data_IF_785657016744
#
_entry.id   IF_785657016744
#
_cell.length_a   1.000
_cell.length_b   1.000
_cell.length_c   1.000
_cell.angle_alpha   90.00
_cell.angle_beta   90.00
_cell.angle_gamma   90.00
#
_symmetry.space_group_name_H-M   'P 1'
#
loop_
_entity.id
_entity.type
_entity.pdbx_description
1 polymer ?
#
# COMPACT_ATOMS: atom_id res chain seq x y z
N UNK A 1 7.50 -29.46 -11.32
CA UNK A 1 7.18 -28.65 -12.51
C UNK A 1 6.72 -29.73 -13.63
N UNK A 2 7.84 -30.71 -13.94
CA UNK A 2 8.09 -31.83 -15.01
C UNK A 2 6.71 -32.89 -14.63
N UNK A 3 6.70 -33.24 -13.14
CA UNK A 3 5.81 -34.41 -12.59
C UNK A 3 4.13 -33.97 -12.72
N UNK A 4 4.33 -32.89 -12.52
CA UNK A 4 2.67 -32.41 -12.66
C UNK A 4 2.27 -32.19 -14.15
N UNK A 5 2.73 -31.80 -14.52
CA UNK A 5 2.60 -31.71 -16.58
C UNK A 5 2.81 -33.09 -16.98
N UNK A 6 3.58 -34.16 -16.75
CA UNK A 6 3.50 -35.56 -17.11
C UNK A 6 2.27 -36.50 -16.50
N UNK A 7 1.93 -35.79 -15.29
CA UNK A 7 0.51 -36.70 -14.88
C UNK A 7 -0.65 -36.21 -16.03
N UNK A 8 -0.56 -34.87 -16.87
CA UNK A 8 -1.74 -34.35 -17.65
C UNK A 8 -1.59 -35.22 -18.54
N UNK A 9 -0.87 -35.64 -19.33
CA UNK A 9 -0.89 -36.79 -20.47
C UNK A 9 -1.80 -37.86 -20.71
N UNK A 10 -2.15 -38.43 -19.54
CA UNK A 10 -2.94 -39.55 -19.12
C UNK A 10 -4.41 -39.58 -19.65
N UNK A 11 -5.04 -38.79 -20.09
CA UNK A 11 -6.79 -38.63 -19.95
C UNK A 11 -7.07 -36.98 -21.18
N UNK A 12 -6.90 -37.06 -21.77
CA UNK A 12 -7.16 -36.19 -23.15
C UNK A 12 -6.26 -36.36 -24.37
N UNK A 13 -7.60 -36.24 -25.26
CA UNK A 13 -6.63 -36.00 -26.70
C UNK A 13 -6.32 -34.76 -26.98
N UNK A 14 -5.67 -34.27 -26.13
CA UNK A 14 -5.12 -32.84 -26.35
C UNK A 14 -2.96 -32.73 -25.39
N UNK A 15 -2.83 -33.06 -26.22
CA UNK A 15 -1.75 -33.41 -25.12
C UNK A 15 -0.20 -32.13 -25.11
N UNK A 16 0.13 -31.93 -24.24
CA UNK A 16 1.47 -31.19 -24.46
C UNK A 16 2.51 -32.00 -24.86
N UNK A 17 2.71 -32.05 -26.26
CA UNK A 17 3.34 -32.38 -27.05
C UNK A 17 5.23 -32.35 -26.64
N UNK A 18 5.53 -30.70 -25.91
CA UNK A 18 6.65 -30.49 -25.30
C UNK A 18 6.39 -29.48 -24.42
N UNK A 19 7.46 -29.77 -23.36
CA UNK A 19 8.02 -29.10 -22.51
C UNK A 19 9.89 -28.82 -21.92
N UNK A 20 9.60 -27.80 -22.24
CA UNK A 20 11.36 -27.09 -22.28
C UNK A 20 11.59 -26.38 -20.96
N UNK A 21 12.82 -26.12 -20.44
CA UNK A 21 13.01 -25.36 -19.46
C UNK A 21 13.75 -23.73 -20.58
N UNK A 22 13.51 -22.92 -20.42
CA UNK A 22 14.34 -21.92 -21.31
C UNK A 22 15.19 -21.31 -21.23
N UNK A 23 15.19 -21.17 -19.12
CA UNK A 23 16.57 -20.30 -18.40
C UNK A 23 15.59 -19.50 -17.28
N UNK A 24 16.20 -20.02 -16.03
CA UNK A 24 15.64 -19.76 -14.94
C UNK A 24 14.86 -20.77 -14.24
N UNK A 25 13.35 -19.68 -13.94
CA UNK A 25 12.27 -20.04 -13.69
C UNK A 25 11.30 -20.13 -14.93
N UNK A 26 12.07 -20.04 -15.87
CA UNK A 26 11.32 -19.97 -17.10
C UNK A 26 11.11 -21.68 -18.04
N UNK A 27 9.56 -21.45 -18.31
CA UNK A 27 9.73 -22.45 -19.14
C UNK A 27 8.51 -22.81 -20.27
N UNK A 28 8.76 -22.81 -21.28
CA UNK A 28 7.95 -23.25 -22.46
C UNK A 28 7.56 -24.53 -23.00
N UNK A 29 6.06 -24.63 -23.29
CA UNK A 29 4.64 -25.42 -23.15
C UNK A 29 4.19 -25.35 -24.93
N UNK A 30 4.18 -26.46 -25.88
CA UNK A 30 4.05 -26.25 -27.11
C UNK A 30 2.65 -27.17 -26.82
N UNK A 31 1.53 -26.52 -27.55
CA UNK A 31 0.52 -27.49 -27.69
C UNK A 31 0.31 -27.28 -29.16
N UNK A 32 0.61 -28.27 -30.42
CA UNK A 32 0.51 -28.78 -31.54
C UNK A 32 -0.68 -28.80 -32.38
N UNK A 33 -1.55 -28.80 -31.11
CA UNK A 33 -3.41 -28.97 -31.94
C UNK A 33 -4.50 -27.79 -30.99
N UNK A 34 -4.80 -26.44 -30.87
CA UNK A 34 -5.24 -25.86 -30.32
C UNK A 34 -6.72 -25.78 -31.58
N UNK A 35 -8.06 -25.75 -31.28
CA UNK A 35 -9.26 -25.35 -32.18
C UNK A 35 -9.09 -24.29 -31.83
N UNK A 36 -9.07 -23.63 -30.28
CA UNK A 36 -9.54 -21.84 -30.60
C UNK A 36 -8.50 -21.57 -29.20
N UNK A 37 -9.21 -20.00 -29.06
CA UNK A 37 -8.66 -19.43 -28.01
C UNK A 37 -8.79 -19.91 -26.62
N UNK A 38 -10.16 -20.19 -26.36
CA UNK A 38 -10.59 -20.86 -25.28
C UNK A 38 -10.10 -22.79 -25.00
N UNK A 39 -9.61 -22.91 -26.28
CA UNK A 39 -8.55 -24.57 -25.45
C UNK A 39 -7.45 -24.00 -25.04
N UNK A 40 -6.58 -23.16 -25.60
CA UNK A 40 -5.15 -22.64 -24.97
C UNK A 40 -4.98 -21.99 -23.57
N UNK A 41 -6.31 -21.33 -23.18
CA UNK A 41 -6.68 -20.78 -21.76
C UNK A 41 -6.89 -21.97 -20.80
N UNK A 42 -8.20 -23.13 -21.24
CA UNK A 42 -8.24 -23.87 -20.57
C UNK A 42 -7.12 -24.97 -20.17
N UNK A 43 -5.77 -25.32 -20.56
CA UNK A 43 -4.92 -25.87 -20.67
C UNK A 43 -3.51 -24.91 -20.14
N UNK A 44 -3.85 -23.60 -19.76
CA UNK A 44 -3.18 -22.70 -19.00
C UNK A 44 -3.71 -22.69 -17.65
N UNK A 45 -5.09 -22.93 -17.20
CA UNK A 45 -5.80 -22.51 -15.96
C UNK A 45 -5.10 -23.82 -14.92
N UNK A 46 -5.80 -24.90 -15.69
CA UNK A 46 -5.47 -26.01 -15.42
C UNK A 46 -4.04 -26.49 -15.13
N UNK A 47 -2.68 -25.71 -15.99
CA UNK A 47 -1.52 -25.77 -15.12
C UNK A 47 -1.22 -24.83 -13.89
N UNK A 48 -1.69 -23.44 -13.74
CA UNK A 48 -2.29 -23.01 -12.52
C UNK A 48 -2.96 -23.14 -11.62
N UNK A 49 -4.01 -24.99 -11.93
CA UNK A 49 -4.96 -24.68 -11.09
C UNK A 49 -3.85 -26.24 -10.27
N UNK A 50 -2.78 -26.39 -10.91
CA UNK A 50 -2.01 -27.63 -10.22
C UNK A 50 -1.17 -27.63 -9.47
N UNK A 51 -0.10 -26.22 -9.61
CA UNK A 51 0.79 -25.22 -9.08
C UNK A 51 -0.02 -25.25 -8.20
N UNK A 52 -0.99 -24.83 -7.74
CA UNK A 52 -1.83 -24.80 -6.42
C UNK A 52 -1.53 -25.73 -5.35
N UNK A 53 -1.37 -26.57 -6.17
CA UNK A 53 -1.00 -28.03 -4.61
C UNK A 53 0.33 -27.62 -4.53
N UNK A 54 0.56 -27.98 -2.92
CA UNK A 54 1.36 -28.07 -2.26
C UNK A 54 2.87 -28.73 -2.81
N UNK A 55 3.86 -28.19 -2.98
CA UNK A 55 5.07 -28.93 -3.02
C UNK A 55 6.02 -29.26 -1.80
N UNK A 56 6.27 -30.19 -1.27
CA UNK A 56 7.02 -30.93 -0.29
C UNK A 56 9.34 -30.40 -1.11
N UNK A 57 9.59 -29.77 -0.40
CA UNK A 57 11.14 -29.33 -0.57
C UNK A 57 11.84 -29.46 0.77
N UNK A 58 12.52 -30.58 0.83
CA UNK A 58 13.45 -30.93 2.03
C UNK A 58 12.69 -31.45 3.61
N UNK A 59 11.34 -31.53 2.85
CA UNK A 59 10.02 -32.04 3.90
C UNK A 59 9.39 -30.52 4.66
N UNK A 60 9.72 -29.45 4.28
CA UNK A 60 8.71 -28.46 4.10
C UNK A 60 7.43 -28.40 2.76
N UNK A 61 6.27 -27.88 3.20
CA UNK A 61 5.70 -27.40 2.77
C UNK A 61 5.93 -26.34 1.76
N UNK A 62 6.27 -25.81 0.64
CA UNK A 62 6.13 -24.97 -0.53
C UNK A 62 5.07 -24.28 -1.50
N UNK A 63 4.42 -23.28 -1.89
CA UNK A 63 3.36 -22.80 -2.16
C UNK A 63 4.11 -21.87 -3.73
N UNK A 64 4.03 -22.01 -4.94
CA UNK A 64 4.52 -22.12 -5.89
C UNK A 64 3.34 -21.53 -6.88
N UNK A 65 3.95 -19.86 -7.59
CA UNK A 65 2.51 -20.01 -8.37
C UNK A 65 3.15 -19.58 -9.57
N UNK A 66 2.68 -19.40 -10.56
CA UNK A 66 3.03 -19.29 -12.08
C UNK A 66 2.02 -18.28 -12.54
N UNK A 67 2.81 -17.37 -13.69
CA UNK A 67 2.18 -16.85 -14.74
C UNK A 67 2.38 -17.10 -16.06
N UNK A 68 1.23 -17.29 -16.98
CA UNK A 68 0.84 -17.79 -17.96
C UNK A 68 1.01 -16.91 -19.20
N UNK A 69 1.74 -16.83 -20.02
CA UNK A 69 1.72 -16.08 -21.12
C UNK A 69 1.41 -17.19 -22.82
N UNK A 70 0.19 -16.66 -23.53
CA UNK A 70 0.03 -17.62 -24.80
C UNK A 70 -0.24 -16.29 -25.74
N UNK A 71 0.56 -17.16 -26.69
CA UNK A 71 0.39 -16.91 -28.26
C UNK A 71 0.19 -18.03 -28.86
N UNK A 72 -0.93 -17.86 -30.18
CA UNK A 72 -1.05 -18.43 -31.15
C UNK A 72 -0.69 -18.55 -32.82
N UNK A 73 -0.37 -19.87 -33.26
CA UNK A 73 -0.12 -19.26 -34.69
C UNK A 73 -0.77 -19.82 -35.36
N UNK A 74 -1.07 -19.54 -36.77
CA UNK A 74 -0.29 -18.11 -37.11
C UNK A 74 -0.88 -16.37 -36.81
N UNK A 75 -1.48 -16.60 -36.20
CA UNK A 75 -2.56 -15.09 -35.56
C UNK A 75 -1.30 -14.34 -34.85
N UNK A 76 -0.38 -15.14 -33.78
CA UNK A 76 0.04 -14.56 -32.97
C UNK A 76 1.84 -14.31 -33.59
N UNK A 77 1.99 -14.42 -34.90
CA UNK A 77 3.43 -14.38 -35.13
C UNK A 77 3.17 -15.69 -36.78
N UNK A 78 4.49 -16.04 -37.44
CA UNK A 78 4.72 -16.86 -37.99
C UNK A 78 6.32 -17.05 -37.78
N UNK A 79 6.97 -16.69 -36.86
CA UNK A 79 8.34 -17.57 -36.69
C UNK A 79 8.57 -17.97 -35.12
N UNK A 80 8.89 -19.04 -34.45
CA UNK A 80 8.84 -19.45 -33.23
C UNK A 80 9.32 -18.16 -32.56
N UNK A 81 10.35 -17.26 -33.11
CA UNK A 81 11.52 -15.87 -32.62
C UNK A 81 9.78 -14.81 -32.12
N UNK A 82 8.83 -14.51 -33.12
CA UNK A 82 7.94 -13.99 -32.66
C UNK A 82 6.49 -14.11 -31.79
N UNK A 83 5.87 -16.02 -31.70
CA UNK A 83 5.68 -16.46 -30.66
C UNK A 83 6.34 -16.59 -29.56
N UNK A 84 7.56 -16.38 -29.64
CA UNK A 84 7.97 -16.68 -28.15
C UNK A 84 8.10 -15.03 -27.70
N UNK A 85 8.35 -14.21 -28.47
CA UNK A 85 8.28 -13.01 -27.36
C UNK A 85 6.86 -12.27 -27.51
N UNK A 86 5.85 -12.64 -28.39
CA UNK A 86 4.21 -12.50 -27.90
C UNK A 86 3.75 -13.16 -26.98
N UNK A 87 4.29 -14.61 -26.58
CA UNK A 87 4.04 -14.84 -25.65
C UNK A 87 4.51 -14.64 -24.13
N UNK A 88 5.80 -14.05 -24.06
CA UNK A 88 6.21 -13.23 -22.95
C UNK A 88 5.58 -11.76 -23.08
N UNK A 89 5.42 -11.22 -24.05
CA UNK A 89 4.60 -10.29 -23.59
C UNK A 89 3.37 -10.20 -23.04
N UNK A 90 2.23 -11.48 -23.24
CA UNK A 90 1.08 -11.76 -22.25
C UNK A 90 1.32 -12.27 -21.22
N UNK A 91 2.42 -13.21 -20.84
CA UNK A 91 3.15 -13.40 -19.84
C UNK A 91 3.61 -12.33 -19.05
N UNK A 92 4.02 -11.42 -19.10
CA UNK A 92 4.01 -10.08 -18.35
C UNK A 92 2.81 -9.50 -17.85
N UNK A 93 1.94 -9.04 -19.01
CA UNK A 93 0.52 -9.09 -18.61
C UNK A 93 0.00 -9.99 -17.62
N UNK A 94 0.05 -10.95 -17.25
CA UNK A 94 -0.79 -11.82 -16.47
C UNK A 94 0.09 -11.17 -15.48
N UNK A 95 1.13 -11.25 -15.00
CA UNK A 95 2.20 -10.65 -14.08
C UNK A 95 1.78 -9.50 -13.20
N UNK A 96 1.64 -9.01 -14.30
CA UNK A 96 0.93 -7.14 -13.84
C UNK A 96 -0.46 -7.45 -13.53
N UNK A 97 -1.15 -8.37 -13.94
CA UNK A 97 -2.63 -8.25 -12.95
C UNK A 97 -2.56 -9.15 -12.01
N UNK A 98 -1.86 -9.16 -11.08
CA UNK A 98 -1.87 -9.74 -9.79
C UNK A 98 -0.94 -11.07 -9.90
N UNK A 99 -0.19 -11.49 -10.84
CA UNK A 99 0.45 -12.84 -11.02
C UNK A 99 -0.88 -14.15 -10.90
N UNK A 100 -0.10 -15.28 -11.18
CA UNK A 100 -0.89 -16.56 -10.68
C UNK A 100 -2.27 -17.06 -11.76
N UNK A 101 -1.83 -16.18 -12.98
CA UNK A 101 -2.67 -15.79 -14.15
C UNK A 101 -2.21 -16.10 -15.42
N UNK A 102 -3.13 -16.45 -16.16
CA UNK A 102 -2.84 -16.58 -17.83
C UNK A 102 -3.66 -15.35 -18.45
N UNK A 103 -2.80 -15.17 -19.63
CA UNK A 103 -3.57 -13.84 -20.71
C UNK A 103 -2.73 -14.76 -21.98
N UNK A 104 -3.54 -14.04 -22.87
CA UNK A 104 -3.63 -14.10 -24.20
C UNK A 104 -3.06 -13.28 -24.24
N UNK A 105 -1.96 -13.34 -25.68
CA UNK A 105 -1.36 -12.25 -26.80
C UNK A 105 -2.19 -11.72 -27.08
N UNK A 106 -2.37 -10.34 -27.22
CA UNK A 106 -3.15 -9.40 -28.02
C UNK A 106 -2.30 -8.33 -28.23
N UNK A 107 -2.26 -7.12 -29.96
CA UNK A 107 -1.46 -6.83 -29.81
C UNK A 107 -1.39 -5.70 -29.20
N UNK A 108 -2.00 -4.75 -28.35
CA UNK A 108 -2.64 -3.84 -27.60
C UNK A 108 -1.65 -4.21 -26.54
N UNK A 109 -1.08 -5.28 -26.04
CA UNK A 109 -0.26 -5.90 -24.92
C UNK A 109 0.84 -5.64 -25.61
N UNK A 110 1.56 -5.26 -26.28
CA UNK A 110 2.63 -5.26 -27.08
C UNK A 110 2.90 -3.66 -27.17
N UNK A 111 2.18 -2.94 -27.42
CA UNK A 111 2.40 -1.57 -26.92
C UNK A 111 2.85 -1.52 -25.23
N UNK A 112 2.15 -1.68 -24.12
CA UNK A 112 2.55 -2.11 -22.98
C UNK A 112 3.57 -2.35 -22.33
N UNK A 113 3.98 -4.00 -23.03
CA UNK A 113 5.27 -4.02 -22.74
C UNK A 113 6.27 -2.86 -22.86
N UNK A 114 6.49 -2.17 -24.08
CA UNK A 114 7.61 -0.95 -24.91
C UNK A 114 6.94 0.05 -23.87
N UNK A 115 5.89 0.61 -23.43
CA UNK A 115 5.86 1.50 -22.90
C UNK A 115 6.28 1.34 -21.33
N UNK A 116 6.19 0.31 -20.55
CA UNK A 116 6.74 -0.17 -19.86
C UNK A 116 8.24 -0.50 -19.57
N UNK A 117 9.15 -0.34 -20.50
CA UNK A 117 10.17 -0.34 -20.81
C UNK A 117 11.04 1.19 -20.46
N UNK A 118 9.64 1.61 -21.59
CA UNK A 118 10.35 3.32 -21.78
C UNK A 118 10.17 3.96 -20.49
N UNK A 119 9.28 3.59 -19.59
CA UNK A 119 9.09 4.06 -18.05
C UNK A 119 10.11 3.98 -17.38
N UNK A 120 10.38 2.94 -17.57
CA UNK A 120 11.48 1.90 -16.27
C UNK A 120 12.52 2.84 -17.03
N UNK A 121 12.82 3.29 -18.08
CA UNK A 121 14.39 3.72 -18.07
C UNK A 121 14.27 5.27 -17.76
N UNK A 122 12.76 5.79 -18.31
CA UNK A 122 12.97 7.16 -17.56
C UNK A 122 12.65 7.25 -16.13
N UNK A 123 12.13 6.73 -15.34
CA UNK A 123 12.53 6.00 -13.85
C UNK A 123 13.41 6.50 -13.19
N UNK A 124 14.32 5.23 -13.83
CA UNK A 124 15.99 5.56 -13.35
C UNK A 124 16.39 6.71 -13.72
N UNK A 125 15.95 7.57 -14.46
CA UNK A 125 16.26 9.48 -14.22
C UNK A 125 15.76 9.98 -13.88
N UNK A 126 14.74 9.70 -13.13
CA UNK A 126 13.52 11.04 -12.37
C UNK A 126 14.33 11.86 -10.76
N UNK A 127 14.82 10.63 -10.52
CA UNK A 127 15.38 11.50 -9.23
C UNK A 127 16.80 12.28 -9.60
N UNK A 128 17.49 11.76 -10.14
CA UNK A 128 18.70 12.87 -10.95
C UNK A 128 17.68 13.65 -11.45
N UNK A 129 16.80 14.16 -12.44
CA UNK A 129 15.87 15.19 -13.04
C UNK A 129 15.46 16.30 -12.48
N UNK A 130 15.11 15.45 -10.76
CA UNK A 130 14.28 16.39 -10.21
C UNK A 130 12.65 16.31 -10.64
N UNK A 131 12.27 14.84 -10.95
CA UNK A 131 10.66 14.99 -11.66
C UNK A 131 10.04 14.30 -10.64
N UNK A 132 10.69 13.80 -9.29
CA UNK A 132 9.87 13.42 -7.93
C UNK A 132 9.17 14.45 -7.24
N UNK A 133 8.30 14.65 -7.24
CA UNK A 133 7.47 15.78 -6.25
C UNK A 133 6.26 15.56 -5.41
N UNK A 134 6.62 15.30 -4.43
CA UNK A 134 5.55 15.18 -2.99
C UNK A 134 4.12 15.95 -3.01
N UNK A 135 2.97 15.25 -3.20
CA UNK A 135 1.69 16.10 -3.00
C UNK A 135 1.43 15.41 -1.65
N UNK A 136 0.42 16.41 -1.00
CA UNK A 136 0.48 16.05 0.16
C UNK A 136 -1.66 16.15 0.55
N UNK A 137 -1.63 14.93 1.47
CA UNK A 137 -3.01 14.73 2.00
C UNK A 137 -3.71 14.91 3.26
N UNK A 138 -4.24 16.25 3.87
CA UNK A 138 -4.83 16.26 4.85
C UNK A 138 -5.66 15.16 5.76
N UNK A 139 -4.82 14.83 6.82
CA UNK A 139 -5.41 14.06 8.24
C UNK A 139 -6.07 15.38 9.41
N UNK A 140 -7.09 15.25 9.39
CA UNK A 140 -8.36 16.49 9.55
C UNK A 140 -8.97 15.50 11.02
N UNK A 141 -8.94 16.59 12.13
CA UNK A 141 -9.62 16.37 13.57
C UNK A 141 -10.70 16.29 13.04
N UNK A 142 -12.38 15.63 12.99
CA UNK A 142 -13.09 16.34 12.32
C UNK A 142 -13.82 17.56 14.21
N UNK A 143 -13.49 17.12 14.77
CA UNK A 143 -14.07 17.47 16.22
C UNK A 143 -13.77 19.19 16.44
N UNK A 144 -12.43 19.39 15.97
CA UNK A 144 -11.89 21.25 15.75
C UNK A 144 -11.57 21.40 14.73
N UNK A 145 -12.55 21.00 13.54
CA UNK A 145 -12.14 20.90 12.16
C UNK A 145 -10.58 21.77 11.82
N UNK A 146 -9.79 20.87 12.12
CA UNK A 146 -8.36 21.28 12.16
C UNK A 146 -7.64 20.27 11.47
N UNK A 147 -6.60 20.77 10.82
CA UNK A 147 -5.22 19.86 9.83
C UNK A 147 -4.90 19.23 11.39
N UNK A 148 -4.65 17.98 11.49
CA UNK A 148 -3.50 17.48 12.61
C UNK A 148 -2.35 16.55 12.04
N UNK A 149 -2.20 17.14 10.62
CA UNK A 149 -0.90 16.01 10.00
C UNK A 149 -1.68 15.88 8.52
N UNK A 150 -0.31 15.55 8.06
CA UNK A 150 -0.52 15.12 6.39
C UNK A 150 0.00 13.62 5.95
N UNK A 151 -0.41 13.46 5.17
CA UNK A 151 0.52 12.50 4.53
C UNK A 151 0.83 12.63 2.80
N UNK A 152 2.39 12.31 2.59
CA UNK A 152 2.97 12.56 1.63
C UNK A 152 3.36 11.26 1.02
N UNK A 153 2.23 11.68 -0.54
CA UNK A 153 2.37 10.70 -1.30
C UNK A 153 2.85 11.49 -2.77
N UNK A 154 3.73 10.52 -2.93
CA UNK A 154 5.07 10.83 -4.19
C UNK A 154 4.16 11.04 -5.76
N UNK A 155 4.67 11.49 -6.25
CA UNK A 155 4.01 11.89 -7.87
C UNK A 155 5.67 12.10 -8.76
N UNK A 156 4.70 11.62 -9.45
CA UNK A 156 6.35 11.67 -11.01
C UNK A 156 5.70 12.88 -12.05
N UNK A 157 6.27 13.69 -11.88
CA UNK A 157 6.18 14.85 -13.09
C UNK A 157 6.89 14.45 -14.06
N UNK A 158 6.44 13.82 -15.14
CA UNK A 158 7.03 13.54 -16.08
C UNK A 158 7.18 14.61 -17.70
N UNK A 159 7.68 15.00 -17.56
CA UNK A 159 7.50 16.62 -18.84
C UNK A 159 6.24 17.31 -18.94
N UNK A 160 5.80 17.47 -17.41
CA UNK A 160 5.08 18.81 -16.56
C UNK A 160 3.24 17.40 -17.30
N UNK A 161 3.91 16.39 -17.13
CA UNK A 161 2.54 15.29 -17.16
C UNK A 161 2.87 14.44 -16.15
N UNK A 162 2.09 14.51 -14.65
CA UNK A 162 1.68 13.56 -13.44
C UNK A 162 1.84 12.17 -13.91
N UNK A 163 2.68 11.70 -13.48
CA UNK A 163 2.21 9.86 -13.84
C UNK A 163 1.51 9.40 -12.44
N UNK A 164 0.52 8.78 -12.61
CA UNK A 164 -0.16 7.77 -11.59
C UNK A 164 0.90 6.89 -10.75
N UNK A 165 0.53 7.56 -9.19
CA UNK A 165 1.55 6.45 -8.60
C UNK A 165 1.32 5.02 -8.67
N UNK A 166 0.11 4.28 -9.15
CA UNK A 166 -0.44 2.78 -9.44
C UNK A 166 0.31 2.77 -10.59
N UNK A 167 1.08 3.40 -11.47
CA UNK A 167 2.17 2.70 -12.72
C UNK A 167 3.07 2.51 -12.65
N UNK A 168 3.87 3.84 -11.49
CA UNK A 168 5.21 3.99 -11.26
C UNK A 168 5.88 3.20 -10.34
N UNK A 169 4.93 3.40 -9.05
CA UNK A 169 5.09 2.68 -7.76
C UNK A 169 5.42 0.89 -7.42
N UNK A 170 5.05 0.05 -8.10
CA UNK A 170 5.13 -1.45 -8.81
C UNK A 170 6.06 -1.35 -9.45
N UNK A 171 6.56 -0.59 -10.67
CA UNK A 171 7.55 -0.52 -11.27
C UNK A 171 9.03 -0.26 -10.14
N UNK A 172 8.47 0.85 -9.62
CA UNK A 172 10.16 1.37 -8.56
C UNK A 172 10.32 -0.06 -7.76
N UNK A 173 9.16 -0.87 -7.31
CA UNK A 173 9.63 -1.66 -6.80
C UNK A 173 10.36 -3.17 -7.27
N UNK A 174 9.49 -3.74 -8.41
CA UNK A 174 9.86 -4.88 -9.20
C UNK A 174 11.73 -4.16 -9.71
N UNK A 175 12.09 -3.02 -9.69
CA UNK A 175 13.54 -2.64 -10.26
C UNK A 175 14.08 -1.97 -8.61
N UNK A 176 13.99 -2.41 -7.91
CA UNK A 176 14.60 -1.53 -6.44
C UNK A 176 14.84 -0.35 -6.38
N UNK A 177 14.34 0.88 -7.49
CA UNK A 177 14.40 2.07 -7.36
C UNK A 177 13.68 2.69 -6.21
N UNK A 178 12.35 1.96 -5.64
CA UNK A 178 11.77 2.20 -4.39
C UNK A 178 12.40 2.59 -3.45
N UNK A 179 13.95 1.91 -2.96
CA UNK A 179 14.80 2.45 -2.05
C UNK A 179 15.24 3.84 -2.04
N UNK A 180 16.24 4.44 -3.09
CA UNK A 180 16.37 5.41 -3.38
C UNK A 180 15.41 6.50 -3.47
N UNK A 181 14.23 6.37 -4.06
CA UNK A 181 13.13 7.24 -4.24
C UNK A 181 12.17 7.19 -2.97
N UNK A 182 12.44 6.30 -1.66
CA UNK A 182 11.59 6.37 -0.32
C UNK A 182 12.32 7.39 0.36
N UNK A 183 13.97 7.36 0.18
CA UNK A 183 14.89 7.75 0.92
C UNK A 183 14.71 9.50 0.69
N UNK A 184 14.15 10.00 -0.94
CA UNK A 184 14.39 11.30 -1.31
C UNK A 184 12.82 11.62 -0.53
N UNK A 185 11.90 10.91 -0.40
CA UNK A 185 10.68 11.06 0.08
C UNK A 185 11.11 11.61 1.59
N UNK A 186 11.90 11.10 2.18
CA UNK A 186 11.76 11.04 3.60
C UNK A 186 12.66 12.13 4.07
N UNK A 187 13.38 12.69 3.13
CA UNK A 187 14.30 14.21 3.17
C UNK A 187 13.52 15.05 2.76
N UNK A 188 12.31 15.30 1.98
CA UNK A 188 11.78 15.72 1.17
C UNK A 188 10.76 16.49 1.97
N UNK A 189 9.79 15.18 2.67
CA UNK A 189 8.87 15.37 3.80
C UNK A 189 9.49 15.96 5.34
N UNK A 190 11.08 15.86 5.50
CA UNK A 190 11.79 16.78 6.35
C UNK A 190 11.89 18.28 5.94
N UNK A 191 11.91 18.51 4.72
CA UNK A 191 12.27 19.60 4.60
C UNK A 191 11.59 20.39 4.24
N UNK A 192 9.92 19.71 4.31
CA UNK A 192 8.73 20.59 3.76
C UNK A 192 8.30 21.07 5.47
N UNK A 193 8.49 20.00 6.24
CA UNK A 193 8.16 20.03 7.77
C UNK A 193 8.35 21.18 8.09
N UNK A 194 9.86 21.57 8.10
CA UNK A 194 10.69 22.62 8.36
C UNK A 194 9.87 23.86 8.11
N UNK A 195 9.65 24.16 6.70
CA UNK A 195 9.15 25.23 5.82
C UNK A 195 7.51 25.24 6.97
N UNK A 196 6.87 24.15 6.65
CA UNK A 196 5.51 24.37 7.75
C UNK A 196 5.82 24.63 9.04
N UNK A 197 6.57 24.54 9.73
CA UNK A 197 7.19 24.87 10.78
C UNK A 197 7.36 26.10 10.78
N UNK A 198 8.03 26.76 10.68
CA UNK A 198 8.66 28.27 10.14
C UNK A 198 7.45 29.14 10.21
N UNK A 199 7.02 29.00 9.22
CA UNK A 199 6.45 29.84 8.12
C UNK A 199 4.98 29.63 8.85
N UNK A 200 4.00 28.88 9.11
CA UNK A 200 2.72 28.71 9.75
C UNK A 200 2.72 28.18 11.13
N UNK A 201 3.89 27.77 12.14
CA UNK A 201 3.32 27.14 13.37
C UNK A 201 3.67 25.65 13.35
N UNK A 202 3.55 24.72 12.17
CA UNK A 202 2.84 23.20 12.01
C UNK A 202 3.59 22.86 12.73
N UNK A 203 3.39 21.86 14.08
CA UNK A 203 4.15 20.86 15.28
C UNK A 203 3.77 19.85 14.90
N UNK A 204 2.40 19.57 13.74
CA UNK A 204 1.78 17.98 13.81
C UNK A 204 2.84 17.17 12.84
N UNK A 205 3.26 15.88 12.67
CA UNK A 205 3.38 14.98 11.75
C UNK A 205 3.27 14.82 9.90
N UNK A 206 4.50 14.63 9.35
CA UNK A 206 4.17 14.80 7.35
C UNK A 206 4.90 12.91 7.67
N UNK A 207 3.09 12.36 7.34
CA UNK A 207 3.68 10.49 7.25
C UNK A 207 4.30 10.50 5.84
N UNK A 208 4.72 9.43 5.87
CA UNK A 208 5.64 8.79 5.06
C UNK A 208 5.22 7.73 4.62
N UNK A 209 5.26 6.72 3.60
CA UNK A 209 4.96 5.18 3.33
C UNK A 209 6.36 4.61 3.16
N UNK A 210 6.66 3.62 3.81
CA UNK A 210 8.33 2.68 4.01
C UNK A 210 7.87 1.75 3.36
N UNK A 211 8.83 1.46 2.34
CA UNK A 211 8.39 0.22 1.69
C UNK A 211 9.20 -0.87 1.79
N UNK A 212 8.87 -2.08 2.71
CA UNK A 212 9.43 -3.39 3.17
C UNK A 212 10.89 -3.31 2.82
N UNK A 213 11.42 -3.48 1.31
CA UNK A 213 12.61 -3.04 1.24
C UNK A 213 13.81 -2.03 1.51
N UNK A 214 13.21 -1.39 2.50
CA UNK A 214 13.97 -0.29 3.09
C UNK A 214 14.45 -1.22 4.38
N UNK A 215 13.57 -2.12 5.00
CA UNK A 215 14.07 -2.62 6.01
C UNK A 215 15.14 -3.74 5.77
N UNK A 216 15.33 -4.42 4.69
CA UNK A 216 17.01 -4.67 4.33
C UNK A 216 18.11 -3.60 4.53
N UNK A 217 17.91 -2.54 4.48
CA UNK A 217 18.88 -1.62 4.74
C UNK A 217 19.73 -1.52 6.40
N UNK A 218 20.69 -1.93 6.70
CA UNK A 218 21.28 -2.26 7.99
C UNK A 218 21.42 -0.80 8.70
N UNK A 219 21.55 0.64 7.73
CA UNK A 219 21.49 2.01 7.99
C UNK A 219 20.36 2.72 7.64
N UNK A 220 19.17 1.96 8.08
CA UNK A 220 17.43 2.72 7.75
C UNK A 220 17.65 3.54 8.54
N UNK A 221 17.89 3.38 10.13
CA UNK A 221 17.19 4.08 11.10
C UNK A 221 18.44 5.91 10.63
N UNK A 222 19.80 5.03 10.72
CA UNK A 222 20.61 6.49 10.44
C UNK A 222 20.39 7.26 9.48
N UNK A 223 19.53 6.43 8.45
CA UNK A 223 19.52 7.73 7.15
C UNK A 223 18.19 8.68 7.50
N UNK A 224 17.65 8.15 8.28
CA UNK A 224 16.30 8.42 9.18
C UNK A 224 16.90 9.44 9.50
N UNK A 225 17.49 9.13 10.90
CA UNK A 225 17.97 10.34 11.43
C UNK A 225 18.40 11.13 10.85
N UNK A 226 19.43 11.14 9.82
CA UNK A 226 20.33 12.18 9.43
C UNK A 226 19.69 13.24 8.20
N UNK A 227 18.13 12.60 8.04
CA UNK A 227 17.11 13.41 7.53
C UNK A 227 17.03 14.38 8.14
N UNK A 228 15.93 14.44 9.01
CA UNK A 228 15.79 14.92 10.15
C UNK A 228 16.68 15.97 10.99
N UNK A 229 17.39 15.34 11.09
CA UNK A 229 18.65 16.06 11.97
C UNK A 229 18.86 18.03 10.86
N UNK A 230 19.10 17.09 9.38
CA UNK A 230 19.94 18.06 8.25
C UNK A 230 18.88 19.08 8.65
N UNK A 231 17.40 18.89 8.80
CA UNK A 231 16.67 19.99 8.50
C UNK A 231 16.11 20.92 10.06
N UNK A 232 17.18 20.11 10.98
CA UNK A 232 16.43 20.49 12.16
C UNK A 232 14.80 20.26 12.20
N UNK A 233 14.45 19.23 12.14
CA UNK A 233 13.16 19.09 12.45
C UNK A 233 13.22 18.03 13.63
N UNK A 234 11.90 17.95 14.54
CA UNK A 234 11.85 16.97 15.77
C UNK A 234 11.25 15.78 14.75
N UNK A 235 11.82 14.02 15.54
CA UNK A 235 11.56 13.33 14.96
C UNK A 235 10.35 13.29 14.86
N UNK A 236 9.35 13.86 15.58
CA UNK A 236 8.29 13.17 15.43
C UNK A 236 7.07 14.35 14.41
N UNK A 237 7.94 14.96 14.02
CA UNK A 237 7.37 15.84 12.61
C UNK A 237 7.38 14.88 11.37
N UNK A 238 8.25 13.60 11.69
CA UNK A 238 7.99 12.24 10.68
C UNK A 238 7.40 11.23 10.88
N UNK A 239 6.43 10.55 10.76
CA UNK A 239 5.80 9.51 10.76
C UNK A 239 6.18 8.29 9.42
N UNK A 240 6.41 7.09 10.11
CA UNK A 240 6.24 6.31 9.17
C UNK A 240 5.30 5.39 8.64
N UNK A 241 4.48 4.82 7.60
CA UNK A 241 3.88 4.63 7.54
C UNK A 241 3.95 2.81 6.63
N UNK A 242 3.50 1.76 7.59
CA UNK A 242 3.87 0.54 6.97
C UNK A 242 2.92 -0.32 6.75
N UNK A 243 2.66 -0.63 5.32
CA UNK A 243 1.35 -2.21 5.26
C UNK A 243 1.14 -3.13 6.34
N UNK A 244 0.05 -3.55 6.51
CA UNK A 244 -0.49 -4.34 7.52
C UNK A 244 0.49 -5.98 6.70
N UNK A 245 0.27 -6.17 5.41
CA UNK A 245 0.89 -7.01 4.67
C UNK A 245 2.25 -6.98 4.40
N UNK A 246 2.90 -6.18 4.06
CA UNK A 246 4.53 -5.52 4.25
C UNK A 246 5.07 -6.32 5.92
N UNK A 247 4.25 -5.87 6.79
CA UNK A 247 5.00 -6.06 8.14
C UNK A 247 5.03 -6.99 8.48
N UNK A 248 3.80 -8.04 8.12
CA UNK A 248 4.12 -9.53 7.93
C UNK A 248 5.15 -10.55 7.53
N UNK A 249 5.58 -9.77 6.59
CA UNK A 249 6.69 -10.40 5.63
C UNK A 249 8.00 -10.81 5.69
N UNK A 250 8.04 -10.03 7.13
CA UNK A 250 9.49 -10.44 7.56
C UNK A 250 9.69 -9.69 8.95
N UNK A 251 9.00 -9.74 9.95
CA UNK A 251 9.06 -9.56 11.27
C UNK A 251 10.07 -9.62 12.29
N UNK A 252 10.92 -10.48 11.70
CA UNK A 252 12.44 -10.78 12.58
C UNK A 252 13.05 -9.82 12.20
N UNK A 253 13.49 -9.03 11.24
CA UNK A 253 14.00 -7.89 10.86
C UNK A 253 13.51 -6.69 10.78
N UNK A 254 12.35 -6.66 10.99
CA UNK A 254 11.77 -5.03 10.98
C UNK A 254 11.12 -4.44 12.22
N UNK A 255 10.81 -5.77 13.19
CA UNK A 255 10.58 -5.29 14.35
C UNK A 255 12.05 -4.57 15.23
N UNK A 256 12.59 -5.02 15.36
CA UNK A 256 14.25 -4.39 15.35
C UNK A 256 14.25 -3.10 14.96
N UNK A 257 14.36 -2.71 13.77
CA UNK A 257 14.59 -1.53 13.16
C UNK A 257 13.17 -0.44 13.44
N UNK A 258 12.18 -1.20 13.96
CA UNK A 258 10.83 -0.24 14.67
C UNK A 258 11.36 0.49 15.95
N UNK A 259 12.06 -0.29 16.79
CA UNK A 259 12.51 -0.28 18.00
C UNK A 259 12.85 0.83 17.84
N UNK A 260 13.90 0.77 17.00
CA UNK A 260 15.51 2.05 17.01
C UNK A 260 14.64 3.25 16.46
N UNK A 261 13.80 3.28 15.94
CA UNK A 261 13.22 4.04 15.00
C UNK A 261 12.32 4.85 16.08
N UNK A 262 11.53 4.46 16.73
CA UNK A 262 10.48 4.90 18.04
C UNK A 262 11.18 5.32 19.18
N UNK A 263 12.85 4.43 19.33
CA UNK A 263 13.62 5.52 20.58
C UNK A 263 14.33 6.61 20.44
N UNK A 264 14.22 6.86 18.97
CA UNK A 264 14.87 8.18 18.54
C UNK A 264 13.63 9.20 18.01
N UNK A 265 12.67 8.94 18.64
CA UNK A 265 11.22 9.49 18.77
C UNK A 265 10.26 9.43 17.04
N UNK A 266 11.13 8.77 16.42
CA UNK A 266 9.63 8.60 15.26
C UNK A 266 8.83 8.00 15.60
N UNK A 267 7.73 8.27 15.02
CA UNK A 267 6.20 8.30 14.91
C UNK A 267 6.19 6.59 13.93
N UNK A 268 5.65 5.91 14.09
CA UNK A 268 5.18 4.81 13.42
C UNK A 268 3.57 4.55 13.20
N UNK A 269 3.11 4.23 12.06
CA UNK A 269 1.52 4.01 11.81
C UNK A 269 1.19 2.28 10.91
N UNK A 270 0.29 1.65 11.13
CA UNK A 270 -0.23 0.70 10.47
C UNK A 270 -0.97 1.41 9.14
N UNK A 271 -0.50 0.81 7.96
CA UNK A 271 -1.62 1.25 6.42
C UNK A 271 -2.11 0.08 6.52
N UNK A 272 -3.50 -0.21 6.34
CA UNK A 272 -4.04 -0.65 4.78
C UNK A 272 -4.65 -1.75 6.14
N UNK A 273 -4.82 -1.38 7.60
CA UNK A 273 -5.26 -2.30 9.02
C UNK A 273 -6.28 -3.21 8.55
N UNK A 274 -7.10 -4.22 8.70
CA UNK A 274 -7.38 -4.87 8.25
C UNK A 274 -8.02 -6.09 6.97
N UNK A 275 -6.75 -5.55 5.98
CA UNK A 275 -6.84 -6.43 5.04
C UNK A 275 -6.03 -7.70 5.07
N UNK A 276 -5.25 -7.98 5.74
CA UNK A 276 -4.16 -9.09 6.05
C UNK A 276 -4.50 -9.74 7.36
N UNK A 277 -3.60 -10.58 7.15
CA UNK A 277 -4.16 -12.06 8.50
C UNK A 277 -3.04 -11.39 9.73
N UNK A 278 -3.67 -9.94 10.53
CA UNK A 278 -3.24 -9.63 11.34
C UNK A 278 -3.02 -10.73 12.69
N UNK A 279 -2.10 -11.06 13.12
CA UNK A 279 -1.90 -12.21 14.37
C UNK A 279 -1.97 -10.57 15.52
N UNK A 280 -3.05 -10.64 16.32
CA UNK A 280 -3.51 -9.69 17.48
C UNK A 280 -2.17 -9.63 18.82
N UNK A 281 -1.48 -10.95 18.11
CA UNK A 281 -0.31 -11.10 19.33
C UNK A 281 0.91 -10.24 18.63
N UNK A 282 1.39 -9.96 17.51
CA UNK A 282 2.60 -9.07 17.36
C UNK A 282 2.23 -7.50 17.52
N UNK A 283 0.50 -6.93 17.65
CA UNK A 283 0.31 -5.80 17.58
C UNK A 283 0.49 -5.43 18.88
N UNK A 284 0.63 -5.75 20.04
CA UNK A 284 1.39 -6.02 21.42
C UNK A 284 2.31 -5.82 21.75
N UNK A 285 3.12 -5.97 20.88
CA UNK A 285 4.72 -5.76 20.47
C UNK A 285 5.49 -5.05 20.13
N UNK A 286 4.64 -4.21 19.13
CA UNK A 286 5.00 -3.34 17.78
C UNK A 286 5.53 -1.85 18.76
N UNK A 287 6.17 -1.16 18.52
CA UNK A 287 6.40 0.41 18.56
C UNK A 287 5.69 1.05 18.16
N UNK A 288 4.07 1.11 17.91
CA UNK A 288 3.28 1.86 16.94
C UNK A 288 2.75 2.81 17.81
N UNK A 289 2.27 3.65 17.32
CA UNK A 289 1.29 4.95 17.67
C UNK A 289 -0.01 4.91 17.16
N UNK A 290 -0.13 4.38 15.86
CA UNK A 290 -1.36 4.80 15.07
C UNK A 290 -2.18 3.57 14.51
N UNK A 291 -3.12 3.58 13.96
CA UNK A 291 -3.58 2.40 13.05
C UNK A 291 -4.19 3.12 12.09
N UNK A 292 -4.31 3.57 10.88
CA UNK A 292 -5.24 3.39 9.56
C UNK A 292 -6.08 2.57 9.21
N UNK A 293 -7.08 2.75 9.06
CA UNK A 293 -8.40 1.56 8.31
C UNK A 293 -8.76 1.60 7.01
N UNK A 294 -8.55 0.89 6.09
CA UNK A 294 -8.30 1.14 5.12
C UNK A 294 -9.90 1.18 4.20
N UNK A 295 -9.70 1.88 3.27
CA UNK A 295 -10.55 2.34 2.62
C UNK A 295 -11.80 1.44 2.30
N UNK A 296 -11.23 0.41 2.00
CA UNK A 296 -12.35 -0.89 1.70
C UNK A 296 -13.11 -0.71 2.69
N UNK A 297 -13.30 -0.72 3.83
CA UNK A 297 -13.51 -0.90 4.97
C UNK A 297 -14.88 0.45 5.25
N UNK A 298 -14.13 1.70 4.76
CA UNK A 298 -15.02 3.20 4.49
C UNK A 298 -15.83 3.37 3.47
N UNK A 299 -15.78 2.51 2.57
CA UNK A 299 -16.36 2.72 1.03
C UNK A 299 -17.79 2.26 1.57
N UNK A 300 -18.08 1.11 1.81
CA UNK A 300 -19.10 0.24 2.41
C UNK A 300 -19.78 0.76 3.57
N UNK A 301 -19.36 1.55 4.20
CA UNK A 301 -19.89 1.94 5.77
C UNK A 301 -21.14 2.70 5.74
N UNK A 302 -22.00 1.79 6.83
CA UNK A 302 -23.42 2.38 6.93
C UNK A 302 -24.37 1.76 5.63
N UNK A 303 -23.72 1.04 4.55
CA UNK A 303 -24.64 0.05 3.94
C UNK A 303 -24.74 -1.33 3.92
N UNK A 304 -23.90 -1.58 5.20
CA UNK A 304 -24.25 -3.13 5.35
C UNK A 304 -24.06 -3.03 7.26
N UNK A 305 -24.64 -3.91 7.84
CA UNK A 305 -24.09 -3.95 9.22
C UNK A 305 -22.63 -4.60 9.65
N UNK A 306 -22.07 -5.70 8.08
CA UNK A 306 -20.68 -5.94 8.31
C UNK A 306 -20.03 -5.14 8.17
N UNK A 307 -19.90 -4.17 7.58
CA UNK A 307 -18.90 -2.79 7.50
C UNK A 307 -18.73 -2.06 8.81
N UNK A 308 -20.08 -1.66 8.97
CA UNK A 308 -19.69 -1.26 10.64
C UNK A 308 -18.96 -2.22 11.73
N UNK A 309 -19.85 -3.30 11.69
CA UNK A 309 -19.02 -3.98 12.70
C UNK A 309 -17.63 -4.19 12.66
N UNK A 310 -16.89 -4.10 11.43
CA UNK A 310 -15.26 -4.28 11.26
C UNK A 310 -15.20 -3.01 11.47
N UNK A 311 -15.12 -2.10 11.82
CA UNK A 311 -14.76 -0.69 12.11
C UNK A 311 -14.88 -0.21 13.32
N UNK A 312 -16.19 -1.00 14.23
CA UNK A 312 -16.72 -0.89 15.35
C UNK A 312 -15.12 -1.52 16.08
N UNK A 313 -14.82 -2.78 15.58
CA UNK A 313 -13.96 -3.66 16.22
C UNK A 313 -12.06 -2.79 16.37
N UNK A 314 -11.87 -2.68 15.27
CA UNK A 314 -10.82 -2.00 14.80
C UNK A 314 -10.77 -0.53 15.89
N UNK A 315 -11.85 0.18 15.71
CA UNK A 315 -11.64 1.15 16.62
C UNK A 315 -11.62 0.46 18.44
N UNK A 316 -12.18 -0.05 18.80
CA UNK A 316 -12.21 -0.69 19.99
C UNK A 316 -10.95 -1.37 20.20
N UNK A 317 -10.49 -2.19 19.71
CA UNK A 317 -9.16 -2.57 19.45
C UNK A 317 -7.65 -1.51 19.83
N UNK A 318 -7.48 -0.53 18.77
CA UNK A 318 -6.44 0.57 19.04
C UNK A 318 -6.75 1.11 20.09
N UNK A 319 -8.06 1.26 20.63
CA UNK A 319 -8.40 1.80 22.32
C UNK A 319 -7.84 1.27 23.27
N UNK A 320 -8.21 0.19 23.14
CA UNK A 320 -7.65 -0.91 24.48
C UNK A 320 -5.88 -0.98 24.08
N UNK A 321 -5.26 -0.78 22.94
CA UNK A 321 -3.86 -0.82 23.08
C UNK A 321 -3.39 0.92 23.36
N UNK A 322 -4.15 1.70 23.19
CA UNK A 322 -3.56 3.00 23.44
C UNK A 322 -3.12 4.16 22.12
N UNK A 323 -3.78 3.42 20.89
CA UNK A 323 -3.36 4.02 19.20
C UNK A 323 -4.41 4.65 19.20
N UNK A 324 -3.72 5.72 18.24
CA UNK A 324 -4.79 6.80 17.51
C UNK A 324 -5.27 5.69 16.43
N UNK A 325 -6.33 6.35 15.98
CA UNK A 325 -7.15 5.69 14.24
C UNK A 325 -7.14 7.08 13.62
N UNK A 326 -6.90 6.97 12.52
CA UNK A 326 -7.25 7.55 11.70
C UNK A 326 -8.00 6.28 10.56
N UNK A 327 -9.10 6.83 10.04
CA UNK A 327 -9.84 6.14 8.85
C UNK A 327 -9.75 7.00 7.56
N UNK A 328 -9.35 6.08 6.40
CA UNK A 328 -9.22 6.82 4.81
C UNK A 328 -10.17 6.63 4.05
N UNK A 329 -9.74 7.26 3.06
CA UNK A 329 -11.17 6.73 1.86
C UNK A 329 -12.37 7.57 2.39
N UNK A 330 -12.39 8.77 3.24
CA UNK A 330 -13.79 9.36 3.34
C UNK A 330 -14.33 10.36 2.29
N UNK A 331 -14.89 9.91 1.65
CA UNK A 331 -15.60 10.60 0.27
C UNK A 331 -17.08 11.35 0.48
N UNK A 332 -17.55 11.23 1.53
CA UNK A 332 -19.15 11.80 1.54
C UNK A 332 -19.14 12.13 3.79
N UNK A 333 -20.04 13.23 3.52
CA UNK A 333 -20.55 13.17 4.81
C UNK A 333 -21.39 12.15 5.73
N UNK A 334 -21.81 11.39 5.54
CA UNK A 334 -22.45 10.21 5.74
C UNK A 334 -21.62 9.34 6.24
N UNK A 335 -20.71 9.01 5.91
CA UNK A 335 -19.15 8.42 6.23
C UNK A 335 -18.41 8.96 7.21
N UNK A 336 -18.37 10.40 6.88
CA UNK A 336 -17.68 10.89 8.55
C UNK A 336 -18.46 10.64 9.50
N UNK A 337 -19.83 11.29 9.68
CA UNK A 337 -20.77 11.02 10.78
C UNK A 337 -20.94 9.13 11.36
N UNK A 338 -20.71 9.14 10.69
CA UNK A 338 -20.51 7.37 11.08
C UNK A 338 -19.25 7.20 11.74
N UNK A 339 -18.31 7.71 11.30
CA UNK A 339 -17.32 6.86 11.89
C UNK A 339 -16.86 8.11 13.25
N UNK A 340 -17.37 9.18 13.12
CA UNK A 340 -17.42 9.96 14.33
C UNK A 340 -18.33 9.44 15.66
N UNK A 341 -19.43 9.00 15.18
CA UNK A 341 -20.48 8.18 16.33
C UNK A 341 -19.68 7.06 17.14
N UNK A 342 -19.07 6.24 15.86
CA UNK A 342 -18.21 5.22 16.06
C UNK A 342 -16.44 5.49 16.97
N UNK A 343 -16.58 7.19 17.08
CA UNK A 343 -15.56 7.65 18.34
C UNK A 343 -13.52 7.32 17.18
N UNK A 344 -14.39 7.23 16.00
CA UNK A 344 -13.04 7.71 15.39
C UNK A 344 -13.22 9.18 14.98
N UNK A 345 -11.85 10.40 15.14
CA UNK A 345 -12.45 11.37 15.29
C UNK A 345 -11.17 12.31 13.76
N UNK A 346 -9.95 10.92 13.72
CA UNK A 346 -9.40 12.03 12.51
C UNK A 346 -9.36 11.44 11.39
N UNK A 347 -9.67 12.00 10.37
CA UNK A 347 -9.89 11.04 9.12
C UNK A 347 -9.47 11.86 8.11
N UNK A 348 -9.08 11.36 6.75
CA UNK A 348 -8.17 11.29 5.59
C UNK A 348 -9.40 10.95 4.20
N UNK A 349 -9.43 12.08 3.74
CA UNK A 349 -10.34 11.32 2.27
C UNK A 349 -10.68 12.61 1.31
N UNK A 350 -11.68 12.51 0.21
CA UNK A 350 -11.75 13.38 -1.26
C UNK A 350 -12.57 14.18 -0.47
N UNK A 351 -13.67 13.68 0.50
CA UNK A 351 -14.49 15.15 1.35
C UNK A 351 -13.79 15.81 1.50
N UNK A 352 -12.32 15.94 2.18
CA UNK A 352 -11.84 16.82 3.14
C UNK A 352 -11.00 17.57 1.99
N UNK A 353 -10.01 16.70 1.10
CA UNK A 353 -9.35 17.46 0.42
C UNK A 353 -8.84 15.71 -0.66
N UNK A 354 -8.55 16.22 -1.93
CA UNK A 354 -7.20 15.26 -2.78
C UNK A 354 -5.39 15.74 -2.63
N UNK A 355 -4.89 14.49 -2.52
CA UNK A 355 -3.67 15.16 -2.37
C UNK A 355 -2.79 15.92 -3.54
N UNK A 356 -2.45 17.16 -2.84
CA UNK A 356 -2.21 18.44 -3.30
C UNK A 356 -0.69 19.00 -3.29
N UNK A 357 -0.09 19.72 -3.96
CA UNK A 357 1.02 20.83 -4.13
C UNK A 357 1.07 21.43 -2.64
N UNK A 358 2.60 20.85 -1.65
CA UNK A 358 2.34 21.78 -0.61
C UNK A 358 2.18 23.06 -1.05
N UNK A 359 1.65 24.28 -1.50
CA UNK A 359 1.37 25.19 -1.61
C UNK A 359 0.12 25.70 -1.56
N UNK A 360 -0.56 24.77 -2.17
CA UNK A 360 -2.18 24.33 -1.64
C UNK A 360 -2.58 23.86 -0.76
N UNK A 361 -2.01 23.30 0.44
CA UNK A 361 -1.78 22.77 1.88
C UNK A 361 -1.38 24.17 2.37
N UNK A 362 -0.72 24.99 2.02
CA UNK A 362 -0.31 26.16 3.09
C UNK A 362 -1.41 26.92 3.50
N UNK A 363 -2.23 26.95 2.19
CA UNK A 363 -3.47 27.96 2.32
C UNK A 363 -4.21 27.52 3.48
N UNK A 364 -4.77 26.60 3.64
CA UNK A 364 -5.00 25.61 4.95
C UNK A 364 -4.51 26.16 5.94
N UNK A 365 -3.06 25.82 6.50
CA UNK A 365 -2.22 26.24 7.40
C UNK A 365 -2.26 27.83 7.58
N UNK A 366 -2.43 28.78 6.67
CA UNK A 366 -2.60 30.14 6.85
C UNK A 366 -4.35 30.21 8.07
N UNK A 367 -4.86 29.40 7.71
CA UNK A 367 -6.52 29.42 8.15
C UNK A 367 -6.30 28.75 9.41
N UNK A 368 -6.22 29.27 10.74
CA UNK A 368 -6.48 28.71 11.72
C UNK A 368 -7.64 27.95 12.14
N UNK A 369 -9.05 28.52 11.44
CA UNK A 369 -10.09 27.76 11.23
C UNK A 369 -10.32 26.91 9.64
N UNK A 370 -10.49 26.12 9.39
CA UNK A 370 -11.15 25.87 8.21
C UNK A 370 -11.89 26.27 7.37
N UNK A 371 -11.82 26.62 5.62
CA UNK A 371 -12.63 27.67 5.43
C UNK A 371 -13.90 27.12 4.97
N UNK A 372 -14.51 28.09 6.22
CA UNK A 372 -16.17 28.42 6.60
C UNK A 372 -17.06 28.06 4.85
N UNK A 373 -16.26 27.19 3.73
CA UNK A 373 -17.06 26.73 2.57
C UNK A 373 -16.94 25.67 2.37
N UNK A 374 -16.30 24.78 3.40
CA UNK A 374 -15.85 23.26 3.51
C UNK A 374 -17.47 22.94 3.55
N UNK A 375 -18.14 21.77 3.18
CA UNK A 375 -19.52 21.57 2.92
C UNK A 375 -19.92 20.37 4.34
N UNK A 376 -18.65 20.18 5.37
CA UNK A 376 -18.87 19.63 6.61
C UNK A 376 -18.63 20.39 7.66
N UNK A 377 -18.18 21.62 7.85
CA UNK A 377 -17.96 22.56 8.81
C UNK A 377 -19.34 23.20 9.97
N UNK A 378 -20.04 22.70 9.18
CA UNK A 378 -21.53 22.98 9.73
C UNK A 378 -22.06 22.28 10.64
N UNK A 379 -21.94 20.85 9.86
CA UNK A 379 -22.31 19.64 10.65
C UNK A 379 -21.33 19.26 11.52
N UNK A 380 -20.23 19.28 11.84
CA UNK A 380 -19.30 18.63 12.78
C UNK A 380 -19.66 19.50 13.80
N UNK A 381 -19.88 20.90 13.47
CA UNK A 381 -20.42 21.56 15.27
C UNK A 381 -21.85 20.82 15.62
N UNK A 382 -22.38 21.03 14.85
CA UNK A 382 -24.21 19.84 15.35
C UNK A 382 -23.99 18.92 16.21
N UNK A 383 -23.03 17.83 15.69
CA UNK A 383 -22.67 16.54 15.81
C UNK A 383 -21.85 16.66 17.49
N UNK A 384 -21.18 17.81 17.70
CA UNK A 384 -20.83 17.97 19.49
C UNK A 384 -21.90 18.48 19.82
N UNK A 385 -22.99 19.29 19.54
CA UNK A 385 -24.11 19.46 20.24
C UNK A 385 -25.25 18.94 21.02
N UNK A 386 -25.31 17.43 20.61
CA UNK A 386 -26.14 16.20 20.47
C UNK A 386 -25.88 15.10 22.05
N UNK A 387 -24.53 15.47 22.37
CA UNK A 387 -23.85 14.66 23.64
C UNK A 387 -24.10 15.08 24.45
N UNK A 388 -25.56 14.72 25.18
CA UNK A 388 -25.74 14.63 26.57
C UNK A 388 -25.52 13.11 27.82
N UNK A 389 -24.64 12.30 26.30
CA UNK A 389 -24.40 11.23 27.44
C UNK A 389 -23.09 11.37 28.09
N UNK A 390 -22.94 11.53 29.46
CA UNK A 390 -21.89 11.26 30.29
C UNK A 390 -21.73 9.66 29.93
N UNK A 391 -20.84 9.35 29.74
CA UNK A 391 -19.96 8.37 30.29
C UNK A 391 -19.59 7.98 31.71
N UNK A 392 -19.75 6.61 32.10
CA UNK A 392 -19.84 6.15 33.38
C UNK A 392 -18.27 6.55 33.72
N UNK A 393 -18.42 7.37 35.00
CA UNK A 393 -17.14 7.47 35.62
C UNK A 393 -16.48 6.81 36.41
N UNK A 394 -15.21 6.36 35.40
CA UNK A 394 -14.53 5.07 35.85
C UNK A 394 -14.27 5.47 37.38
N UNK A 395 -14.16 5.12 38.86
CA UNK A 395 -14.08 5.53 39.82
C UNK A 395 -12.54 4.58 39.62
N UNK A 396 -11.34 5.22 39.64
CA UNK A 396 -10.41 4.28 40.48
C UNK A 396 -10.37 3.90 41.92
N UNK A 397 -9.73 2.15 41.81
CA UNK A 397 -10.10 1.81 43.52
C UNK A 397 -8.82 2.40 43.92
N UNK A 398 -9.17 3.07 45.46
CA UNK A 398 -8.55 3.94 46.45
C UNK A 398 -7.18 2.70 46.65
N UNK A 399 -6.10 2.32 46.21
CA UNK A 399 -5.22 2.08 47.01
C UNK A 399 -5.02 2.17 48.53
N UNK A 400 -5.87 1.01 49.47
CA UNK A 400 -5.81 1.38 50.93
C UNK A 400 -4.62 -0.41 51.42
N UNK A 401 -3.28 -0.06 50.87
CA UNK A 401 -2.39 -1.05 51.41
C UNK A 401 -1.68 -0.48 52.52
N UNK A 402 -2.06 -0.75 53.78
CA UNK A 402 -1.19 -0.35 55.21
C UNK A 402 0.13 -1.30 55.13
N UNK A 403 1.45 0.01 55.68
CA UNK A 403 2.81 -0.80 55.45
C UNK A 403 2.46 -1.12 57.32
N UNK A 404 3.28 -2.44 57.19
CA UNK A 404 3.82 -3.18 58.35
C UNK A 404 5.08 -3.98 57.94
#
# INVERSE_FOLDING_TARGET
>A
MESALESMGSRSHRTLEAVGRYGGDEFVALLPEVVDERDAERVASRVLEQMREPIFVGGQECFVTASVGIALFPRDGTSVADLMRNADVAMYAAKAQGRNAASLYRPQLAGKGREKLELESALHKALERGELVLHYQPKIDVRGARMVGAEALMRWNRNGVLVAPADFIPLAEETGLIVPMSEWAIREAARQARIWQDSFGFADSIAVNLPNRLFERTDLVEHIHQAVTHYGVPHHAIELEITETGLMKDLQNVIPALHRLNEIGVEISIDDFGTGYSSLAYLTTLPISELKIDRSFVRDLGLTPQSTAVITAIIALARSLGLRVIAEGVENLRQMEVLHRLGCVVMQGFLFSRPQPPEDIETWLQQTILPKKAPWIGKASDINGADGLRGPELRGPRSSYPVA
#
